data_IF_207815715837
#
_entry.id   IF_207815715837
#
_cell.length_a   1.000
_cell.length_b   1.000
_cell.length_c   1.000
_cell.angle_alpha   90.00
_cell.angle_beta   90.00
_cell.angle_gamma   90.00
#
_symmetry.space_group_name_H-M   'P 1'
#
loop_
_entity.id
_entity.type
_entity.pdbx_description
1 polymer ?
#
# COMPACT_ATOMS: atom_id res chain seq x y z
N UNK A 1 23.18 -15.37 1.67
CA UNK A 1 23.96 -14.46 1.71
C UNK A 1 22.85 -14.10 0.92
N UNK A 2 22.79 -13.17 1.16
CA UNK A 2 22.30 -12.21 0.58
C UNK A 2 22.42 -11.98 -0.79
N UNK A 3 21.92 -12.15 -1.94
CA UNK A 3 22.40 -11.68 -3.02
C UNK A 3 22.02 -10.10 -3.51
N UNK A 4 22.64 -9.57 -3.78
CA UNK A 4 22.23 -8.72 -4.10
C UNK A 4 21.40 -8.90 -5.48
N UNK A 5 19.89 -8.24 -5.43
CA UNK A 5 19.38 -9.18 -6.38
C UNK A 5 19.34 -7.99 -7.61
N UNK A 6 18.97 -8.39 -8.88
CA UNK A 6 19.12 -7.73 -9.98
C UNK A 6 17.42 -7.19 -10.04
N UNK A 7 17.09 -6.08 -9.96
CA UNK A 7 15.92 -5.31 -9.49
C UNK A 7 14.94 -5.09 -11.01
N UNK A 8 15.57 -6.06 -12.11
CA UNK A 8 15.33 -5.83 -13.40
C UNK A 8 14.01 -6.81 -13.54
N UNK A 9 13.98 -8.23 -12.69
CA UNK A 9 13.14 -8.96 -12.45
C UNK A 9 12.61 -8.85 -11.95
N UNK A 10 12.36 -7.83 -10.54
CA UNK A 10 11.57 -7.25 -9.37
C UNK A 10 10.63 -6.26 -9.64
N UNK A 11 11.14 -5.46 -11.26
CA UNK A 11 10.25 -4.34 -11.32
C UNK A 11 8.60 -4.69 -11.57
N UNK A 12 7.90 -3.67 -11.44
CA UNK A 12 6.54 -3.84 -11.75
C UNK A 12 6.36 -3.41 -12.81
N UNK A 13 5.24 -4.14 -13.32
CA UNK A 13 4.69 -4.05 -14.82
C UNK A 13 3.94 -2.77 -14.62
N UNK A 14 3.71 -2.17 -15.72
CA UNK A 14 2.81 -1.36 -15.86
C UNK A 14 1.33 -1.61 -15.29
N UNK A 15 0.68 -2.65 -15.82
CA UNK A 15 -0.20 -2.79 -14.72
C UNK A 15 -0.19 -2.92 -13.50
N UNK A 16 0.93 -3.16 -12.62
CA UNK A 16 1.00 -3.29 -11.50
C UNK A 16 0.62 -1.63 -10.90
N UNK A 17 1.28 -0.59 -11.96
CA UNK A 17 1.81 0.92 -11.73
C UNK A 17 0.23 1.31 -11.38
N UNK A 18 -0.63 0.99 -12.72
CA UNK A 18 -2.28 0.87 -12.49
C UNK A 18 -2.71 0.73 -11.56
N UNK A 19 -2.78 -0.29 -10.99
CA UNK A 19 -3.16 -0.79 -9.80
C UNK A 19 -2.91 0.01 -8.45
N UNK A 20 -1.62 0.74 -8.39
CA UNK A 20 -1.15 1.39 -7.16
C UNK A 20 -1.87 2.65 -7.48
N UNK A 21 -1.91 3.06 -8.35
CA UNK A 21 -2.08 4.41 -8.30
C UNK A 21 -4.03 4.64 -8.24
N UNK A 22 -4.35 3.31 -8.62
CA UNK A 22 -5.87 3.00 -8.02
C UNK A 22 -6.20 2.73 -6.25
N UNK A 23 -4.90 2.33 -6.28
CA UNK A 23 -5.17 1.38 -4.67
C UNK A 23 -4.86 2.31 -3.97
N UNK A 24 -4.30 3.28 -4.15
CA UNK A 24 -3.30 3.90 -2.55
C UNK A 24 -4.30 5.01 -2.72
N UNK A 25 -5.31 5.67 -3.07
CA UNK A 25 -6.15 6.29 -2.94
C UNK A 25 -7.25 6.13 -2.21
N UNK A 26 -7.47 5.18 -2.58
CA UNK A 26 -8.86 4.49 -2.10
C UNK A 26 -8.41 4.13 -0.56
N UNK A 27 -7.65 3.11 -0.92
CA UNK A 27 -7.15 2.73 1.12
C UNK A 27 -6.18 4.33 2.06
N UNK A 28 -6.09 5.10 1.71
CA UNK A 28 -5.69 6.26 2.21
C UNK A 28 -6.85 7.09 3.02
N UNK A 29 -8.08 6.60 1.57
CA UNK A 29 -9.41 7.76 2.30
C UNK A 29 -9.81 6.19 3.34
N UNK A 30 -10.24 5.24 2.99
CA UNK A 30 -10.80 4.36 4.14
C UNK A 30 -9.57 4.50 5.20
N UNK A 31 -8.31 4.61 5.25
CA UNK A 31 -7.80 5.09 6.63
C UNK A 31 -8.21 6.10 7.06
N UNK A 32 -8.76 7.55 6.59
CA UNK A 32 -8.89 8.33 7.55
C UNK A 32 -10.36 8.35 7.62
N UNK A 33 -11.10 7.87 7.02
CA UNK A 33 -12.58 7.16 7.86
C UNK A 33 -12.28 6.72 8.99
N UNK A 34 -11.56 5.49 9.00
CA UNK A 34 -11.23 4.70 10.07
C UNK A 34 -10.38 5.49 11.16
N UNK A 35 -9.74 6.19 11.25
CA UNK A 35 -9.38 6.87 12.16
C UNK A 35 -10.06 8.15 12.62
N UNK A 36 -10.96 8.38 12.06
CA UNK A 36 -11.91 9.26 12.59
C UNK A 36 -12.99 8.32 13.45
N UNK A 37 -13.57 7.17 13.21
CA UNK A 37 -13.92 6.29 13.87
C UNK A 37 -13.27 6.03 15.25
N UNK A 38 -11.76 5.95 14.93
CA UNK A 38 -11.42 5.55 15.61
C UNK A 38 -10.71 6.76 17.24
N UNK A 39 -10.79 7.52 16.78
CA UNK A 39 -11.26 8.97 17.80
C UNK A 39 -12.41 8.89 18.69
N UNK A 40 -13.64 8.39 17.77
CA UNK A 40 -14.65 8.07 19.01
C UNK A 40 -14.57 7.48 19.54
N UNK A 41 -14.58 6.16 18.87
CA UNK A 41 -14.97 4.60 19.31
C UNK A 41 -13.89 4.00 19.37
N UNK A 42 -12.77 3.95 20.18
CA UNK A 42 -11.71 3.20 19.88
C UNK A 42 -11.84 1.70 20.11
N UNK A 43 -12.07 1.48 21.12
CA UNK A 43 -12.37 -0.08 21.49
C UNK A 43 -13.83 -0.28 21.05
N UNK A 44 -14.73 -0.43 19.95
CA UNK A 44 -15.66 -1.00 19.07
C UNK A 44 -14.79 -1.55 18.12
N UNK A 45 -15.32 -2.43 17.93
CA UNK A 45 -15.26 -3.36 16.95
C UNK A 45 -15.73 -3.15 15.54
N UNK A 46 -14.67 -3.47 14.56
CA UNK A 46 -15.01 -2.11 12.63
C UNK A 46 -16.05 -3.28 12.49
N UNK A 47 -16.84 -2.23 11.74
CA UNK A 47 -18.43 -2.72 11.55
C UNK A 47 -17.91 -3.86 10.17
N UNK A 48 -18.64 -4.66 10.29
CA UNK A 48 -18.11 -6.34 9.52
C UNK A 48 -18.60 -5.98 7.99
N UNK A 49 -19.15 -5.23 7.32
CA UNK A 49 -19.38 -5.04 6.25
C UNK A 49 -18.48 -3.82 6.01
N UNK A 50 -17.47 -2.87 6.55
CA UNK A 50 -15.92 -2.45 6.07
C UNK A 50 -15.40 -2.87 6.16
N UNK A 51 -14.99 -4.51 6.73
CA UNK A 51 -13.73 -4.99 7.14
C UNK A 51 -13.56 -5.90 5.93
N UNK A 52 -14.90 -6.22 5.30
CA UNK A 52 -15.32 -7.03 4.18
C UNK A 52 -14.48 -5.75 3.29
N UNK A 53 -15.65 -4.87 3.09
CA UNK A 53 -14.94 -3.65 1.47
C UNK A 53 -13.27 -3.88 1.25
N UNK A 54 -12.90 -3.40 2.79
CA UNK A 54 -11.64 -3.27 2.99
C UNK A 54 -10.77 -4.18 2.54
N UNK A 55 -10.73 -5.61 2.92
CA UNK A 55 -10.17 -6.24 2.83
C UNK A 55 -10.09 -6.80 1.32
N UNK A 56 -11.12 -6.08 0.72
CA UNK A 56 -10.71 -7.15 -1.19
C UNK A 56 -9.61 -6.23 -1.24
N UNK A 57 -9.91 -4.69 -1.47
CA UNK A 57 -8.53 -3.68 -1.21
C UNK A 57 -7.08 -4.63 -1.12
N UNK A 58 -6.86 -4.89 0.07
CA UNK A 58 -5.93 -5.43 1.09
C UNK A 58 -5.74 -6.93 0.55
N UNK A 59 -6.68 -7.18 -0.38
CA UNK A 59 -5.87 -8.60 -0.60
C UNK A 59 -4.98 -8.48 -2.10
N UNK A 60 -5.78 -7.81 -2.96
CA UNK A 60 -5.12 -7.11 -4.45
C UNK A 60 -3.95 -6.08 -3.79
N UNK A 61 -3.21 -5.77 -2.74
CA UNK A 61 -2.51 -4.98 -2.26
C UNK A 61 -1.43 -6.13 -2.17
N UNK A 62 -1.83 -6.55 -1.52
CA UNK A 62 -0.48 -7.66 -1.04
C UNK A 62 -0.22 -8.90 -2.19
N UNK A 63 -1.16 -8.83 -3.04
CA UNK A 63 -0.81 -9.41 -4.69
C UNK A 63 0.42 -8.40 -4.94
N UNK A 64 0.46 -7.05 -5.34
CA UNK A 64 1.13 -6.11 -5.92
C UNK A 64 2.55 -5.95 -5.39
N UNK A 65 2.25 -6.27 -3.94
CA UNK A 65 3.79 -6.14 -2.97
C UNK A 65 4.38 -7.43 -2.74
N UNK A 66 3.63 -8.39 -3.82
CA UNK A 66 4.33 -10.07 -3.16
C UNK A 66 6.15 -10.15 -3.28
N UNK A 67 6.25 -9.19 -3.73
CA UNK A 67 7.99 -9.24 -3.85
C UNK A 67 8.57 -8.34 -2.72
N UNK A 68 8.04 -7.55 -2.55
CA UNK A 68 8.74 -6.84 -1.14
C UNK A 68 9.10 -7.42 0.30
N UNK A 69 9.65 -7.36 0.36
CA UNK A 69 9.71 -7.58 1.76
C UNK A 69 9.27 -7.27 3.22
N UNK A 70 8.23 -5.81 2.63
CA UNK A 70 7.05 -5.85 3.97
C UNK A 70 6.00 -6.46 3.65
N UNK A 71 6.05 -7.44 2.62
CA UNK A 71 4.72 -8.15 2.34
C UNK A 71 4.44 -9.32 3.73
N UNK A 72 5.11 -9.94 4.07
CA UNK A 72 5.34 -10.62 5.52
C UNK A 72 4.38 -10.08 6.32
N UNK A 73 4.56 -8.78 6.82
CA UNK A 73 4.14 -8.21 7.66
C UNK A 73 2.83 -7.49 7.49
N UNK A 74 2.00 -8.13 6.56
CA UNK A 74 0.50 -7.32 6.15
C UNK A 74 -0.17 -8.30 6.03
N UNK A 75 -1.45 -8.17 7.26
CA UNK A 75 -2.50 -9.37 7.74
C UNK A 75 -3.78 -8.39 6.91
N UNK A 76 -4.46 -9.53 6.76
CA UNK A 76 -5.97 -8.77 6.15
C UNK A 76 -6.71 -8.82 7.81
N UNK A 77 -7.58 -8.04 7.44
CA UNK A 77 -8.19 -7.80 8.94
C UNK A 77 -9.16 -9.35 9.37
N UNK A 78 -9.55 -9.62 10.38
CA UNK A 78 -9.71 -10.59 10.66
C UNK A 78 -11.61 -10.36 10.34
N UNK A 79 -12.53 -11.33 10.09
CA UNK A 79 -13.71 -11.62 9.45
C UNK A 79 -14.46 -11.86 10.71
N UNK A 80 -13.82 -13.07 11.27
CA UNK A 80 -14.95 -13.66 12.50
C UNK A 80 -14.37 -12.93 13.70
N UNK A 81 -13.36 -12.52 13.95
CA UNK A 81 -13.06 -11.75 15.26
C UNK A 81 -12.62 -10.17 15.15
N UNK A 82 -13.30 -9.26 14.83
CA UNK A 82 -13.55 -8.11 14.04
C UNK A 82 -12.28 -7.45 14.50
N UNK A 83 -11.80 -6.55 14.07
CA UNK A 83 -10.83 -5.74 15.14
C UNK A 83 -11.23 -4.59 15.65
N UNK A 84 -10.64 -4.42 16.40
CA UNK A 84 -11.40 -3.22 16.94
C UNK A 84 -11.13 -1.71 16.36
N UNK A 85 -11.84 -0.67 15.97
CA UNK A 85 -11.27 0.33 15.23
C UNK A 85 -9.76 0.91 15.01
N UNK A 86 -9.29 1.05 16.72
CA UNK A 86 -8.21 1.58 16.58
C UNK A 86 -6.97 0.42 16.32
N UNK A 87 -7.63 -0.71 16.59
CA UNK A 87 -6.49 -2.18 16.34
C UNK A 87 -6.62 -1.62 14.62
N UNK A 88 -7.33 -1.85 13.77
CA UNK A 88 -7.17 -1.70 12.41
C UNK A 88 -6.50 -0.61 11.90
N UNK A 89 -6.73 0.60 11.94
CA UNK A 89 -6.19 1.69 11.76
C UNK A 89 -4.54 1.50 12.01
N UNK A 90 -3.76 0.49 13.22
CA UNK A 90 -2.83 0.26 13.08
C UNK A 90 -2.40 -1.12 11.68
N UNK A 91 -3.28 -1.50 11.30
CA UNK A 91 -3.21 -2.66 10.11
C UNK A 91 -3.25 -1.95 9.13
N UNK A 92 -4.41 -1.10 9.21
CA UNK A 92 -4.17 -0.34 7.44
C UNK A 92 -2.92 0.38 7.28
N UNK A 93 -2.29 0.85 8.53
CA UNK A 93 -1.40 2.01 8.28
C UNK A 93 0.15 1.16 7.77
N UNK A 94 0.12 -0.07 8.49
CA UNK A 94 1.30 -1.07 7.70
C UNK A 94 0.60 -0.86 6.01
N UNK A 95 -0.11 -0.97 5.77
CA UNK A 95 -0.37 -1.39 3.93
C UNK A 95 -0.01 0.20 3.60
N UNK A 96 -0.29 0.95 4.12
CA UNK A 96 -0.10 2.75 3.31
C UNK A 96 1.20 2.50 3.57
N UNK A 97 1.75 2.59 4.41
CA UNK A 97 3.40 2.38 4.58
C UNK A 97 3.82 1.74 3.58
N UNK A 98 3.85 0.49 3.40
CA UNK A 98 4.05 -0.44 2.27
C UNK A 98 4.26 -0.23 0.97
N UNK A 99 3.21 0.40 0.67
CA UNK A 99 2.38 1.03 -0.87
C UNK A 99 3.52 2.17 -0.83
N UNK A 100 3.87 3.53 0.32
CA UNK A 100 4.83 4.13 -0.03
C UNK A 100 6.42 3.75 -0.75
N UNK A 101 6.44 2.77 0.54
CA UNK A 101 8.03 2.08 0.32
C UNK A 101 8.43 1.42 -1.35
N UNK A 102 7.28 1.00 -1.75
CA UNK A 102 6.97 0.58 -3.13
C UNK A 102 6.97 1.40 -3.86
N UNK A 103 6.22 2.43 -3.49
CA UNK A 103 6.81 4.10 -4.83
C UNK A 103 8.29 4.54 -4.56
N UNK A 104 8.44 4.50 -3.25
CA UNK A 104 9.94 4.84 -3.29
C UNK A 104 10.97 4.62 -4.09
N UNK A 105 10.85 3.27 -3.85
CA UNK A 105 11.46 2.13 -4.67
C UNK A 105 12.02 2.49 -5.88
N UNK A 106 10.56 2.36 -7.09
CA UNK A 106 10.66 2.21 -7.93
C UNK A 106 10.12 3.46 -8.36
N UNK A 107 9.82 4.63 -8.05
CA UNK A 107 9.24 6.27 -8.87
C UNK A 107 10.42 6.97 -8.27
N UNK A 108 11.25 7.31 -9.28
CA UNK A 108 12.31 7.86 -8.54
C UNK A 108 12.48 8.91 -10.64
N UNK A 109 13.47 10.36 -9.89
CA UNK A 109 13.86 10.87 -11.00
C UNK A 109 14.29 10.08 -12.06
N UNK A 110 14.47 10.40 -13.33
CA UNK A 110 14.69 9.96 -14.35
C UNK A 110 16.19 10.26 -15.20
N UNK A 111 16.73 11.08 -14.15
CA UNK A 111 18.23 11.34 -14.35
C UNK A 111 18.18 12.80 -15.05
N UNK A 112 17.12 13.29 -15.42
CA UNK A 112 16.82 14.74 -16.28
C UNK A 112 16.48 16.27 -15.49
N UNK A 113 17.84 16.70 -15.58
CA UNK A 113 17.86 17.70 -14.83
C UNK A 113 17.90 19.28 -15.48
N UNK A 114 17.69 19.02 -16.75
CA UNK A 114 18.42 20.15 -17.42
C UNK A 114 16.64 21.08 -17.12
N UNK A 115 15.74 20.25 -17.35
CA UNK A 115 14.11 20.94 -17.14
C UNK A 115 14.16 21.98 -16.40
N UNK A 116 13.73 23.22 -16.68
CA UNK A 116 13.49 24.41 -15.99
C UNK A 116 12.19 24.22 -15.09
N UNK A 117 11.87 23.05 -15.31
CA UNK A 117 10.66 23.03 -13.83
C UNK A 117 11.24 22.15 -13.07
N UNK A 118 12.24 21.50 -13.19
CA UNK A 118 12.66 20.41 -12.33
C UNK A 118 13.03 19.53 -12.72
N UNK A 119 13.34 18.17 -11.73
CA UNK A 119 13.46 16.69 -12.17
C UNK A 119 11.98 16.00 -12.70
N UNK A 120 12.49 15.12 -13.77
CA UNK A 120 10.92 14.58 -14.14
C UNK A 120 10.85 13.31 -13.27
N UNK A 121 10.10 12.97 -12.93
CA UNK A 121 9.79 11.39 -12.08
C UNK A 121 9.33 10.73 -12.91
N UNK A 122 9.46 9.47 -13.33
CA UNK A 122 8.69 8.18 -13.68
C UNK A 122 9.16 7.04 -13.09
N UNK A 123 7.88 5.93 -13.03
CA UNK A 123 7.59 4.84 -12.66
C UNK A 123 8.97 4.00 -13.75
N UNK A 124 9.82 3.36 -13.02
CA UNK A 124 10.27 2.56 -13.22
C UNK A 124 9.84 1.25 -13.79
N UNK A 125 9.72 0.03 -14.60
CA UNK A 125 8.69 -0.83 -15.25
C UNK A 125 9.56 -1.92 -16.09
N UNK A 126 9.00 -3.15 -15.80
CA UNK A 126 9.30 -4.13 -16.71
C UNK A 126 9.63 -3.99 -18.34
N UNK A 127 8.28 -2.70 -18.55
CA UNK A 127 8.22 -2.69 -19.91
C UNK A 127 8.22 -1.24 -20.31
#
# INVERSE_FOLDING_TARGET
MAKITNNKDNLPTSEDVEKFEMLFPMLDSDIAEIRELSKKKQDEPLNPFKVKIINKKLEQIKTLLKNEPSNEYLELLEEDTLPTNSDAVLMLTQFINALRQFKKKYYESDGSEISMFGPTYTWKTKE
#
